data_IF_203066799204
#
_entry.id   IF_203066799204
#
_cell.length_a   1.000
_cell.length_b   1.000
_cell.length_c   1.000
_cell.angle_alpha   90.00
_cell.angle_beta   90.00
_cell.angle_gamma   90.00
#
_symmetry.space_group_name_H-M   'P 1'
#
loop_
_entity.id
_entity.type
_entity.pdbx_description
1 polymer ?
#
# COMPACT_ATOMS: atom_id res chain seq x y z
N UNK A 1 24.89 7.31 -9.55
CA UNK A 1 23.94 8.04 -10.10
C UNK A 1 22.15 7.41 -9.88
N UNK A 2 21.63 7.58 -9.10
CA UNK A 2 20.67 7.29 -8.47
C UNK A 2 19.57 7.78 -9.47
N UNK A 3 19.13 6.87 -10.53
CA UNK A 3 18.37 7.46 -12.15
C UNK A 3 16.82 6.93 -11.61
N UNK A 4 16.80 7.18 -10.48
CA UNK A 4 14.68 7.53 -10.35
C UNK A 4 14.92 8.87 -10.55
N UNK A 5 13.99 9.27 -12.01
CA UNK A 5 13.47 10.34 -12.45
C UNK A 5 12.79 11.21 -11.08
N UNK A 6 12.87 12.28 -10.51
CA UNK A 6 12.27 12.52 -9.47
C UNK A 6 10.85 13.17 -10.32
N UNK A 7 10.94 13.18 -11.71
CA UNK A 7 9.43 13.46 -12.25
C UNK A 7 8.57 12.30 -12.73
N UNK A 8 9.25 10.86 -12.38
CA UNK A 8 8.32 9.36 -12.07
C UNK A 8 8.26 9.44 -10.75
N UNK A 9 8.64 10.11 -9.82
CA UNK A 9 7.92 10.05 -8.29
C UNK A 9 6.82 10.76 -8.42
N UNK A 10 6.90 12.33 -8.78
CA UNK A 10 5.94 13.22 -8.70
C UNK A 10 4.83 12.98 -9.57
N UNK A 11 5.33 11.96 -10.54
CA UNK A 11 4.01 11.57 -11.22
C UNK A 11 3.31 10.48 -10.45
N UNK A 12 3.84 9.64 -10.20
CA UNK A 12 3.00 8.51 -9.39
C UNK A 12 2.62 9.12 -7.67
N UNK A 13 3.05 9.45 -7.62
CA UNK A 13 2.22 10.25 -6.42
C UNK A 13 0.84 11.50 -6.88
N UNK A 14 1.23 11.79 -7.99
CA UNK A 14 0.01 12.56 -8.44
C UNK A 14 -1.27 11.48 -8.95
N UNK A 15 -1.00 10.46 -9.51
CA UNK A 15 -1.57 9.47 -9.32
C UNK A 15 -2.42 8.57 -8.45
N UNK A 16 -1.58 8.63 -7.63
CA UNK A 16 -2.14 7.94 -6.34
C UNK A 16 -3.54 9.05 -5.27
N UNK A 17 -2.78 10.64 -5.65
CA UNK A 17 -3.33 11.56 -4.99
C UNK A 17 -4.79 11.45 -5.72
N UNK A 18 -5.15 11.21 -7.21
CA UNK A 18 -5.94 10.97 -8.18
C UNK A 18 -7.03 9.92 -7.52
N UNK A 19 -6.37 8.92 -7.98
CA UNK A 19 -6.95 7.29 -7.30
C UNK A 19 -8.09 7.73 -6.06
N UNK A 20 -6.64 8.32 -4.96
CA UNK A 20 -7.57 8.32 -3.60
C UNK A 20 -8.16 9.45 -3.42
N UNK A 21 -8.65 10.66 -4.77
CA UNK A 21 -9.79 11.59 -4.31
C UNK A 21 -11.26 11.25 -5.36
N UNK A 22 -10.94 10.00 -6.42
CA UNK A 22 -11.78 8.81 -6.60
C UNK A 22 -12.41 8.25 -5.99
N UNK A 23 -11.91 7.96 -4.84
CA UNK A 23 -12.26 6.62 -3.89
C UNK A 23 -13.35 7.65 -2.63
N UNK A 24 -12.26 9.01 -2.44
CA UNK A 24 -12.83 9.55 -1.03
C UNK A 24 -14.47 10.81 -1.68
N UNK A 25 -14.15 10.60 -2.77
CA UNK A 25 -15.44 11.12 -3.75
C UNK A 25 -16.39 9.84 -3.77
N UNK A 26 -16.01 8.84 -3.49
CA UNK A 26 -17.08 7.86 -3.89
C UNK A 26 -17.63 8.19 -5.43
N UNK A 27 -17.04 8.48 -6.34
CA UNK A 27 -17.17 8.52 -7.78
C UNK A 27 -17.43 7.35 -8.44
N UNK A 28 -18.73 7.38 -9.08
CA UNK A 28 -18.94 6.37 -9.86
C UNK A 28 -18.62 5.58 -11.16
N UNK A 29 -18.40 6.75 -11.71
CA UNK A 29 -17.37 5.96 -12.63
C UNK A 29 -16.23 7.50 -12.92
N UNK A 30 -15.92 7.60 -14.25
CA UNK A 30 -14.65 8.77 -14.73
C UNK A 30 -15.19 10.17 -14.92
N UNK A 31 -16.47 10.11 -15.30
CA UNK A 31 -17.12 11.55 -15.37
C UNK A 31 -17.96 11.77 -14.42
N UNK A 32 -18.36 11.14 -13.91
CA UNK A 32 -18.74 11.33 -12.09
C UNK A 32 -17.53 12.22 -11.41
N UNK A 33 -16.50 11.67 -11.09
CA UNK A 33 -14.99 11.72 -10.98
C UNK A 33 -14.77 13.73 -11.13
N UNK A 34 -14.76 13.60 -12.48
CA UNK A 34 -14.35 15.01 -13.14
C UNK A 34 -15.26 15.88 -12.70
N UNK A 35 -16.58 15.63 -12.76
CA UNK A 35 -17.26 16.47 -12.59
C UNK A 35 -17.36 17.39 -11.23
N UNK A 36 -17.52 16.27 -9.75
CA UNK A 36 -17.31 16.29 -8.55
C UNK A 36 -15.81 17.11 -8.19
N UNK A 37 -14.61 16.81 -9.38
CA UNK A 37 -13.37 17.44 -8.96
C UNK A 37 -13.67 18.86 -9.31
N UNK A 38 -14.10 19.79 -10.58
CA UNK A 38 -14.65 20.77 -11.19
C UNK A 38 -15.60 21.72 -10.14
N UNK A 39 -16.21 20.78 -9.69
CA UNK A 39 -17.28 21.38 -8.52
C UNK A 39 -16.40 22.41 -7.08
N UNK A 40 -15.57 20.70 -7.02
CA UNK A 40 -14.60 21.42 -5.69
C UNK A 40 -13.88 22.31 -5.88
N UNK A 41 -12.99 22.98 -7.37
CA UNK A 41 -12.05 23.55 -7.43
C UNK A 41 -12.91 24.84 -7.64
N UNK A 42 -14.18 24.73 -8.23
CA UNK A 42 -14.89 26.18 -8.89
C UNK A 42 -16.38 26.18 -8.05
N UNK A 43 -16.60 26.15 -6.90
CA UNK A 43 -17.78 25.80 -6.49
C UNK A 43 -18.88 27.28 -6.74
N UNK A 44 -18.30 28.35 -6.59
CA UNK A 44 -19.23 29.91 -6.92
C UNK A 44 -19.40 29.04 -8.46
N UNK A 45 -18.87 28.81 -9.46
CA UNK A 45 -19.33 28.75 -10.49
C UNK A 45 -20.47 27.95 -10.65
N UNK A 46 -20.41 26.65 -10.04
CA UNK A 46 -21.26 25.74 -10.11
C UNK A 46 -22.94 26.04 -9.25
N UNK A 47 -22.69 26.64 -7.90
CA UNK A 47 -23.63 27.22 -7.16
C UNK A 47 -24.91 27.89 -8.15
N UNK A 48 -24.01 28.55 -9.13
CA UNK A 48 -25.26 29.49 -10.01
C UNK A 48 -25.56 28.62 -11.00
N UNK A 49 -25.66 27.99 -11.32
CA UNK A 49 -25.93 26.61 -12.40
C UNK A 49 -27.42 26.11 -12.41
N UNK A 50 -28.22 26.43 -13.08
CA UNK A 50 -29.29 25.33 -13.33
C UNK A 50 -29.43 24.45 -12.97
N UNK A 51 -30.01 23.20 -12.51
CA UNK A 51 -30.19 21.62 -12.83
C UNK A 51 -29.75 21.10 -14.52
N UNK A 52 -30.47 21.79 -14.99
CA UNK A 52 -30.56 21.67 -16.65
C UNK A 52 -28.64 21.96 -17.32
N UNK A 53 -28.59 23.03 -16.77
CA UNK A 53 -26.93 23.51 -17.41
C UNK A 53 -26.00 23.07 -16.91
N UNK A 54 -26.34 22.51 -15.35
CA UNK A 54 -25.02 21.54 -14.86
C UNK A 54 -24.64 19.84 -15.71
N UNK A 55 -25.56 19.65 -16.51
CA UNK A 55 -25.71 17.96 -16.82
C UNK A 55 -24.64 18.46 -18.69
N UNK A 56 -24.77 20.47 -18.70
CA UNK A 56 -24.16 20.25 -20.32
C UNK A 56 -22.71 20.41 -19.95
N UNK A 57 -22.39 21.13 -18.46
CA UNK A 57 -21.11 21.42 -18.50
C UNK A 57 -20.15 20.52 -19.38
N UNK A 58 -19.03 20.87 -20.20
CA UNK A 58 -17.80 20.57 -20.19
C UNK A 58 -16.67 20.15 -19.43
N UNK A 59 -16.51 18.97 -19.34
CA UNK A 59 -15.76 18.19 -17.86
C UNK A 59 -14.24 18.87 -18.13
N UNK A 60 -13.88 19.29 -17.36
CA UNK A 60 -11.89 19.72 -17.50
C UNK A 60 -11.35 18.30 -17.75
N UNK A 61 -10.93 18.04 -18.85
CA UNK A 61 -9.88 16.88 -19.52
C UNK A 61 -8.51 16.70 -18.15
N UNK A 62 -8.53 17.80 -17.44
CA UNK A 62 -7.43 17.42 -16.82
C UNK A 62 -7.45 16.94 -15.65
N UNK A 63 -8.85 16.29 -15.19
CA UNK A 63 -9.10 15.39 -13.89
C UNK A 63 -8.89 14.07 -14.15
N UNK A 64 -9.54 13.60 -15.89
CA UNK A 64 -8.81 12.17 -16.23
C UNK A 64 -7.70 11.75 -16.29
N UNK A 65 -6.74 13.43 -16.97
CA UNK A 65 -5.43 12.63 -17.18
C UNK A 65 -4.46 13.09 -15.77
N UNK A 66 -5.47 13.18 -14.82
CA UNK A 66 -4.72 13.31 -13.30
C UNK A 66 -4.88 11.85 -13.09
N UNK A 67 -6.11 11.14 -12.95
CA UNK A 67 -6.45 9.75 -12.84
C UNK A 67 -5.28 9.02 -14.14
N UNK A 68 -5.48 8.93 -15.03
CA UNK A 68 -4.60 8.52 -16.04
C UNK A 68 -3.41 8.20 -16.19
N UNK A 69 -2.51 9.33 -16.46
CA UNK A 69 -1.38 9.92 -16.51
C UNK A 69 -0.90 10.41 -15.24
N UNK A 70 -1.26 11.07 -14.00
CA UNK A 70 -0.60 11.62 -13.19
C UNK A 70 -0.26 12.95 -13.30
N UNK A 71 -0.71 13.65 -13.88
CA UNK A 71 -0.22 14.98 -14.60
C UNK A 71 -0.24 15.92 -13.16
N UNK A 72 0.95 16.80 -13.50
CA UNK A 72 1.05 17.55 -12.34
C UNK A 72 -0.10 18.87 -12.49
N UNK A 73 -1.14 18.98 -11.03
CA UNK A 73 -1.76 19.95 -11.03
C UNK A 73 -0.93 21.11 -10.61
N UNK A 74 -1.39 22.47 -11.07
CA UNK A 74 -0.64 23.46 -10.37
C UNK A 74 -1.10 23.91 -9.10
N UNK A 75 -0.08 23.95 -8.48
CA UNK A 75 -0.32 24.48 -6.41
C UNK A 75 -1.40 24.98 -5.93
N UNK A 76 -2.06 26.18 -6.62
CA UNK A 76 -3.48 26.58 -6.77
C UNK A 76 -4.57 25.20 -6.22
N UNK A 77 -4.01 24.71 -7.05
CA UNK A 77 -5.32 23.50 -7.93
C UNK A 77 -5.46 22.27 -6.27
N UNK A 78 -3.77 21.79 -6.17
CA UNK A 78 -4.12 20.98 -5.05
C UNK A 78 -4.10 21.91 -3.90
N UNK A 79 -3.48 23.11 -3.49
CA UNK A 79 -4.56 23.46 -2.33
C UNK A 79 -5.88 23.94 -2.05
N UNK A 80 -6.81 23.79 -2.69
CA UNK A 80 -8.29 24.09 -2.83
C UNK A 80 -8.29 22.60 -3.00
N UNK A 81 -7.95 21.85 -3.25
CA UNK A 81 -8.11 20.45 -3.15
C UNK A 81 -8.38 20.13 -1.94
N UNK A 82 -7.14 20.16 -1.07
CA UNK A 82 -6.53 19.73 0.28
C UNK A 82 -7.45 20.81 1.50
N UNK A 83 -7.77 21.68 1.41
CA UNK A 83 -9.07 22.53 1.52
C UNK A 83 -10.13 21.92 1.64
N UNK A 84 -10.81 21.57 0.63
CA UNK A 84 -11.96 21.10 0.92
C UNK A 84 -12.22 19.57 1.11
N UNK A 85 -11.31 19.12 0.93
CA UNK A 85 -10.89 17.00 1.38
C UNK A 85 -9.26 17.31 2.06
N UNK A 86 -9.64 17.41 3.24
CA UNK A 86 -7.56 17.47 3.81
C UNK A 86 -7.07 16.44 4.11
N UNK A 87 -7.84 14.94 4.12
CA UNK A 87 -7.68 13.98 3.77
C UNK A 87 -6.54 13.44 3.26
N UNK A 88 -6.70 14.06 1.69
CA UNK A 88 -5.99 14.20 0.59
C UNK A 88 -4.42 14.35 0.45
N UNK A 89 -3.98 15.17 2.02
CA UNK A 89 -2.63 15.76 2.80
C UNK A 89 -1.63 14.19 3.08
N UNK A 90 -2.64 13.44 3.44
CA UNK A 90 -1.87 12.04 4.03
C UNK A 90 -1.44 11.12 2.46
N UNK A 91 -1.94 11.70 1.50
CA UNK A 91 -0.85 11.01 0.05
C UNK A 91 0.10 12.05 -0.29
N UNK A 92 -0.16 13.03 -0.18
CA UNK A 92 1.06 14.34 -0.43
C UNK A 92 2.65 14.12 -0.07
N UNK A 93 1.83 13.93 1.49
CA UNK A 93 3.11 14.25 2.32
C UNK A 93 3.43 12.70 3.28
N UNK A 94 3.10 11.63 2.27
CA UNK A 94 3.49 10.32 2.26
C UNK A 94 4.84 10.24 2.68
N UNK A 95 5.57 9.99 3.69
CA UNK A 95 6.93 9.58 3.65
C UNK A 95 7.92 9.08 2.83
N UNK A 96 6.92 7.75 2.03
CA UNK A 96 7.28 6.55 0.63
C UNK A 96 8.05 7.93 -0.30
N UNK A 97 7.39 9.11 -0.65
CA UNK A 97 8.01 9.77 -1.59
C UNK A 97 9.50 10.15 -1.60
N UNK A 98 9.64 10.95 -0.05
CA UNK A 98 10.95 11.13 -0.03
C UNK A 98 12.16 9.91 0.31
N UNK A 99 11.56 8.72 0.74
CA UNK A 99 11.90 7.44 0.75
C UNK A 99 12.49 6.77 -0.69
N UNK A 100 11.90 7.23 -1.74
CA UNK A 100 12.26 6.71 -3.33
C UNK A 100 13.30 7.66 -3.66
N UNK A 101 13.13 9.33 -3.23
CA UNK A 101 13.97 10.35 -3.49
C UNK A 101 15.45 9.92 -2.64
N UNK A 102 15.75 9.45 -1.80
CA UNK A 102 17.01 9.20 -1.38
C UNK A 102 18.13 8.59 -2.26
N UNK A 103 18.85 9.31 -2.86
CA UNK A 103 20.39 9.06 -3.49
C UNK A 103 21.40 8.56 -2.76
N UNK A 104 22.39 7.71 -3.42
CA UNK A 104 23.30 6.99 -2.86
C UNK A 104 24.36 8.11 -1.99
N UNK A 105 24.31 9.54 -2.25
CA UNK A 105 25.24 10.54 -1.69
C UNK A 105 24.61 10.76 -0.07
N UNK A 106 23.40 10.42 0.58
CA UNK A 106 23.04 10.22 2.15
C UNK A 106 23.61 8.88 2.55
N UNK A 107 24.48 8.46 2.85
CA UNK A 107 23.90 7.22 3.27
C UNK A 107 23.35 7.24 4.59
N UNK A 108 23.12 8.14 5.52
CA UNK A 108 22.87 7.89 6.89
C UNK A 108 21.25 8.04 6.50
N UNK A 109 20.65 8.57 5.68
CA UNK A 109 19.30 8.91 5.44
C UNK A 109 18.52 8.23 6.15
N UNK A 110 18.61 6.63 5.45
CA UNK A 110 17.84 5.33 6.07
C UNK A 110 17.53 5.28 7.89
N UNK A 111 18.61 5.81 8.04
CA UNK A 111 19.25 5.71 9.90
C UNK A 111 18.46 6.62 10.11
N UNK A 112 18.61 7.80 9.72
CA UNK A 112 18.23 8.93 10.16
C UNK A 112 16.42 9.16 10.52
N UNK A 113 15.70 8.37 9.37
CA UNK A 113 14.31 7.88 8.84
C UNK A 113 14.05 7.09 10.41
N UNK A 114 14.87 6.15 9.98
CA UNK A 114 14.19 5.09 11.48
C UNK A 114 14.66 5.60 12.75
N UNK A 115 15.70 6.35 13.03
CA UNK A 115 15.33 6.83 14.25
C UNK A 115 14.43 7.99 15.02
N UNK A 116 13.85 8.45 13.91
CA UNK A 116 12.80 9.17 14.22
C UNK A 116 11.15 8.25 14.07
N UNK A 117 11.28 7.35 13.91
CA UNK A 117 10.24 6.28 14.32
C UNK A 117 10.68 5.48 15.09
N UNK A 118 10.75 6.26 16.62
CA UNK A 118 11.41 5.54 17.95
C UNK A 118 10.37 4.89 18.72
N UNK A 119 9.05 4.76 18.47
CA UNK A 119 8.18 3.03 18.53
C UNK A 119 8.20 1.96 17.98
N UNK A 120 8.75 2.49 16.61
CA UNK A 120 8.66 1.34 15.13
C UNK A 120 10.04 0.51 16.07
N UNK A 121 10.84 1.49 16.09
CA UNK A 121 12.41 1.16 16.30
C UNK A 121 12.72 0.04 17.44
N UNK A 122 12.00 0.84 18.22
CA UNK A 122 12.19 0.52 19.87
C UNK A 122 11.43 -1.27 19.86
N UNK A 123 10.54 -1.72 19.25
CA UNK A 123 10.19 -2.74 18.65
C UNK A 123 10.97 -3.46 18.08
N UNK A 124 11.88 -3.02 17.03
CA UNK A 124 13.15 -3.74 16.63
C UNK A 124 14.28 -4.03 17.37
N UNK A 125 14.43 -3.36 18.46
CA UNK A 125 15.81 -3.80 19.45
C UNK A 125 15.83 -5.60 19.42
N UNK A 126 17.37 -5.72 19.36
CA UNK A 126 17.56 -6.75 19.20
C UNK A 126 17.18 -8.13 20.07
N UNK A 127 16.74 -9.34 19.65
CA UNK A 127 16.12 -10.38 20.89
C UNK A 127 16.80 -11.11 20.32
N UNK A 128 17.79 -12.22 21.17
CA UNK A 128 18.58 -13.65 20.97
C UNK A 128 17.42 -14.47 20.07
N UNK A 129 15.88 -14.31 20.50
CA UNK A 129 14.62 -15.51 20.54
C UNK A 129 13.81 -15.12 19.09
N UNK A 130 14.46 -15.67 18.09
CA UNK A 130 13.62 -15.51 16.49
C UNK A 130 12.20 -15.57 16.91
N UNK A 131 11.22 -16.08 17.74
CA UNK A 131 10.28 -16.21 17.65
C UNK A 131 9.52 -14.41 18.18
N UNK A 132 10.36 -13.94 19.33
CA UNK A 132 10.03 -12.32 19.43
C UNK A 132 10.39 -11.62 18.78
N UNK A 133 11.52 -11.96 18.32
CA UNK A 133 12.06 -10.72 16.60
C UNK A 133 10.26 -10.86 15.15
N UNK A 134 10.14 -12.26 15.26
CA UNK A 134 9.02 -12.55 13.95
C UNK A 134 7.75 -11.38 15.04
N UNK A 135 7.21 -11.72 15.85
CA UNK A 135 6.38 -11.19 16.24
C UNK A 135 6.69 -9.50 16.05
N UNK A 136 7.77 -9.07 16.74
CA UNK A 136 7.70 -7.89 16.70
C UNK A 136 8.14 -7.18 15.31
N UNK A 137 8.34 -7.99 14.34
CA UNK A 137 8.29 -7.30 12.63
C UNK A 137 6.45 -7.28 11.89
N UNK A 138 6.15 -8.39 12.48
CA UNK A 138 4.56 -8.65 12.51
C UNK A 138 3.72 -7.19 12.72
N UNK A 139 4.01 -6.98 14.40
CA UNK A 139 3.50 -5.79 14.80
C UNK A 139 3.99 -4.71 14.34
N UNK A 140 5.70 -4.50 13.97
CA UNK A 140 5.92 -3.13 13.49
C UNK A 140 5.48 -2.40 11.72
N UNK A 141 5.18 -3.76 10.94
CA UNK A 141 5.02 -3.64 9.53
C UNK A 141 3.41 -3.89 9.91
N UNK A 142 2.59 -4.21 10.06
CA UNK A 142 1.11 -4.30 10.59
C UNK A 142 0.07 -4.77 9.44
N UNK A 143 -0.51 -4.10 9.15
CA UNK A 143 -1.38 -4.25 7.83
C UNK A 143 -0.61 -3.72 6.28
N UNK A 144 -0.57 -4.60 5.49
CA UNK A 144 -0.02 -4.44 4.32
C UNK A 144 -0.76 -3.39 3.62
N UNK A 145 -0.43 -1.89 3.56
CA UNK A 145 -0.53 -0.54 2.96
C UNK A 145 0.53 0.16 1.94
N UNK A 146 0.09 0.59 1.53
CA UNK A 146 1.23 1.19 0.58
C UNK A 146 1.61 2.24 0.88
N UNK A 147 0.93 3.16 1.81
CA UNK A 147 0.89 4.44 3.24
C UNK A 147 2.27 3.61 3.97
N UNK A 148 2.63 2.55 4.51
CA UNK A 148 3.57 1.89 5.37
C UNK A 148 4.79 1.72 4.83
N UNK A 149 4.72 1.75 3.29
CA UNK A 149 5.75 1.33 2.57
C UNK A 149 6.97 1.92 2.71
N UNK A 150 7.38 2.83 3.66
CA UNK A 150 8.45 3.98 3.68
C UNK A 150 9.41 3.11 4.72
N UNK A 151 8.45 2.53 5.68
CA UNK A 151 9.77 1.88 6.94
C UNK A 151 10.31 0.71 6.55
N UNK A 152 9.27 -0.28 5.82
CA UNK A 152 10.48 -1.58 5.40
C UNK A 152 11.31 -1.31 4.54
N UNK A 153 11.06 -0.17 3.30
CA UNK A 153 12.55 0.15 1.97
C UNK A 153 13.42 0.65 3.20
N UNK A 154 13.27 1.45 4.02
CA UNK A 154 14.24 2.19 4.55
C UNK A 154 15.21 0.94 5.56
N UNK A 155 13.92 -0.13 6.15
CA UNK A 155 14.97 -1.23 6.79
C UNK A 155 16.03 -2.06 5.70
N UNK A 156 15.61 -2.38 4.45
CA UNK A 156 16.16 -3.36 4.01
C UNK A 156 17.26 -2.46 3.46
N UNK A 157 17.42 -0.95 3.42
CA UNK A 157 18.67 0.17 3.21
C UNK A 157 19.64 -0.26 3.93
N UNK A 158 18.75 0.02 5.06
CA UNK A 158 20.02 0.26 6.47
C UNK A 158 20.78 -1.11 6.79
N UNK A 159 22.42 -1.35 6.66
CA UNK A 159 22.72 -2.65 7.16
C UNK A 159 22.81 -2.70 9.00
N UNK A 160 22.65 -1.84 9.71
CA UNK A 160 22.39 -2.08 11.14
C UNK A 160 21.66 -3.16 11.60
N UNK A 161 20.11 -3.67 10.31
CA UNK A 161 19.33 -4.56 11.18
C UNK A 161 19.18 -5.65 10.31
N UNK A 162 20.02 -6.63 10.05
CA UNK A 162 20.57 -7.68 9.63
C UNK A 162 19.41 -8.78 9.62
N UNK A 163 18.82 -9.35 10.75
CA UNK A 163 17.90 -9.98 11.52
C UNK A 163 16.43 -9.57 10.45
N UNK A 164 15.88 -8.11 10.84
CA UNK A 164 14.82 -7.46 10.14
C UNK A 164 15.04 -7.42 8.40
N UNK A 165 15.80 -7.32 8.10
CA UNK A 165 16.68 -7.53 6.61
C UNK A 165 16.45 -9.00 5.95
N UNK A 166 16.80 -9.84 6.55
CA UNK A 166 16.61 -11.30 6.36
C UNK A 166 15.15 -11.43 6.21
N UNK A 167 14.29 -11.17 7.22
CA UNK A 167 13.03 -11.44 7.05
C UNK A 167 12.18 -10.50 6.25
N UNK A 168 12.61 -9.69 5.78
CA UNK A 168 12.18 -9.25 4.68
C UNK A 168 12.57 -9.30 3.49
N UNK A 169 13.65 -9.88 3.42
CA UNK A 169 13.58 -10.16 2.23
C UNK A 169 13.24 -11.70 1.69
N UNK A 170 12.14 -12.27 2.39
CA UNK A 170 11.04 -13.53 2.57
C UNK A 170 9.92 -13.13 2.08
N UNK A 171 9.61 -11.78 2.71
CA UNK A 171 7.99 -11.64 3.19
C UNK A 171 7.87 -10.24 2.62
N UNK A 172 8.71 -8.98 1.93
CA UNK A 172 8.55 -7.90 1.40
C UNK A 172 7.81 -7.78 0.09
N UNK A 173 7.76 -8.88 -0.66
CA UNK A 173 7.63 -8.87 -1.43
C UNK A 173 5.72 -9.39 -1.73
N UNK A 174 5.33 -9.99 -0.76
CA UNK A 174 4.45 -10.30 -0.36
C UNK A 174 3.23 -9.45 0.24
N UNK A 175 4.25 -8.66 1.16
CA UNK A 175 3.38 -7.36 1.49
C UNK A 175 3.10 -6.19 0.34
N UNK A 176 4.13 -6.03 -0.33
CA UNK A 176 4.12 -5.04 -1.43
C UNK A 176 2.40 -5.93 -2.24
N UNK A 177 2.93 -6.98 -2.39
CA UNK A 177 1.65 -7.42 -3.62
C UNK A 177 0.21 -7.43 -2.41
N UNK A 178 0.03 -7.54 -1.62
CA UNK A 178 -0.86 -7.01 -0.55
C UNK A 178 -1.21 -5.82 -0.58
N UNK A 179 -0.94 -4.99 -0.68
CA UNK A 179 -0.75 -3.38 -0.47
C UNK A 179 -1.13 -2.43 -1.89
N UNK A 180 -1.19 -3.21 -3.10
CA UNK A 180 -1.07 -3.19 -4.14
C UNK A 180 -2.63 -3.73 -4.61
N UNK A 181 -3.25 -4.68 -3.91
CA UNK A 181 -4.86 -4.68 -3.82
C UNK A 181 -6.01 -4.15 -3.82
N UNK A 182 -5.51 -2.86 -2.64
CA UNK A 182 -6.54 -2.37 -2.81
C UNK A 182 -7.43 -1.65 -3.91
N UNK A 183 -8.83 -1.62 -4.09
CA UNK A 183 -9.44 -1.35 -5.25
C UNK A 183 -8.90 0.29 -5.98
N UNK A 184 -9.05 0.88 -4.91
CA UNK A 184 -8.47 2.88 -5.13
C UNK A 184 -7.09 2.77 -6.18
N UNK A 185 -6.41 1.96 -5.59
CA UNK A 185 -4.64 2.29 -6.38
C UNK A 185 -4.59 1.02 -7.82
N UNK A 186 -5.56 0.44 -7.44
CA UNK A 186 -5.28 -0.28 -9.25
C UNK A 186 -5.17 -0.13 -10.76
N UNK A 187 -5.20 1.21 -10.49
CA UNK A 187 -4.88 1.93 -11.84
C UNK A 187 -3.75 2.46 -11.85
N UNK A 188 -2.88 2.65 -10.58
CA UNK A 188 -1.37 3.29 -10.36
C UNK A 188 -0.65 2.31 -9.90
N UNK A 189 -0.80 1.34 -9.29
CA UNK A 189 0.48 0.80 -8.89
C UNK A 189 1.53 -0.24 -9.24
N UNK A 190 1.11 0.10 -10.70
CA UNK A 190 2.23 -0.49 -11.69
C UNK A 190 3.51 0.79 -11.67
N UNK A 191 3.20 1.87 -11.61
CA UNK A 191 4.03 2.66 -11.35
C UNK A 191 4.83 2.65 -10.34
N UNK A 192 4.33 2.57 -8.78
CA UNK A 192 4.89 2.25 -7.83
C UNK A 192 5.63 0.66 -7.69
N UNK A 193 5.45 -0.20 -8.32
CA UNK A 193 6.18 -1.44 -8.11
C UNK A 193 7.05 -0.90 -9.02
N UNK A 194 7.17 0.10 -9.90
CA UNK A 194 8.53 0.03 -11.17
C UNK A 194 9.29 1.36 -10.26
N UNK A 195 8.71 1.62 -9.89
CA UNK A 195 9.80 2.85 -8.68
C UNK A 195 10.34 2.07 -7.67
N UNK A 196 9.72 1.19 -6.87
CA UNK A 196 10.33 0.17 -6.03
C UNK A 196 11.87 -0.65 -6.63
N UNK A 197 11.37 -1.27 -8.04
CA UNK A 197 11.88 -1.89 -8.72
C UNK A 197 13.36 -1.19 -8.90
N UNK A 198 13.28 0.12 -9.35
CA UNK A 198 14.58 0.85 -9.76
C UNK A 198 15.02 1.05 -8.31
N UNK A 199 14.44 2.01 -7.30
CA UNK A 199 14.75 1.76 -6.38
C UNK A 199 16.05 0.48 -5.53
N UNK A 200 15.10 -0.11 -5.79
CA UNK A 200 16.39 -1.45 -5.34
C UNK A 200 17.08 -1.63 -6.02
N UNK A 201 16.96 -1.40 -6.97
CA UNK A 201 18.03 -2.03 -8.10
C UNK A 201 19.54 -0.94 -8.20
N UNK A 202 19.32 0.37 -7.35
CA UNK A 202 20.05 1.50 -7.59
C UNK A 202 21.06 1.12 -5.97
N UNK A 203 20.05 0.58 -4.80
CA UNK A 203 20.89 0.34 -3.91
C UNK A 203 21.38 -0.99 -3.53
N UNK A 204 21.28 -1.80 -4.92
CA UNK A 204 22.24 -3.27 -4.34
C UNK A 204 23.31 -3.01 -3.95
N UNK A 205 24.33 -2.26 -4.11
CA UNK A 205 25.52 -2.03 -3.76
C UNK A 205 25.94 -1.84 -2.48
N UNK A 206 24.87 -1.54 -2.26
CA UNK A 206 25.12 -0.64 -0.59
C UNK A 206 24.31 -1.67 0.20
N UNK A 207 23.83 -2.88 0.06
CA UNK A 207 23.46 -3.75 1.15
C UNK A 207 24.28 -4.89 1.41
N UNK A 208 25.16 -4.92 0.65
CA UNK A 208 25.98 -5.57 1.71
C UNK A 208 26.38 -7.25 1.29
N UNK A 209 26.53 -7.94 1.70
CA UNK A 209 26.23 -9.29 1.97
C UNK A 209 25.50 -10.36 2.45
N UNK A 210 24.08 -9.54 2.35
CA UNK A 210 22.67 -9.94 2.76
C UNK A 210 22.35 -11.30 1.51
N UNK A 211 21.27 -12.16 2.04
CA UNK A 211 20.46 -12.97 1.10
C UNK A 211 19.91 -11.70 0.02
N UNK A 212 19.91 -12.35 -1.04
CA UNK A 212 19.32 -11.81 -2.27
C UNK A 212 17.79 -11.99 -1.45
N UNK A 213 17.44 -10.45 -1.91
CA UNK A 213 15.55 -10.27 -1.64
C UNK A 213 14.95 -11.68 -2.64
N UNK A 214 13.82 -11.76 -2.20
CA UNK A 214 12.85 -12.78 -3.21
C UNK A 214 12.09 -12.02 -3.59
N UNK A 215 12.59 -10.99 -4.64
CA UNK A 215 11.77 -10.08 -5.61
C UNK A 215 11.41 -10.53 -7.18
N UNK A 216 10.08 -9.99 -7.66
CA UNK A 216 9.72 -10.97 -8.99
C UNK A 216 10.83 -10.25 -10.23
N UNK A 217 10.81 -10.98 -11.12
CA UNK A 217 12.28 -10.50 -11.77
C UNK A 217 11.46 -9.79 -13.30
N UNK A 218 9.94 -9.74 -13.17
CA UNK A 218 9.48 -8.24 -13.85
C UNK A 218 8.12 -8.00 -13.03
N UNK A 219 7.35 -7.32 -13.93
CA UNK A 219 6.30 -6.87 -13.25
C UNK A 219 5.19 -7.62 -13.70
N UNK A 220 5.30 -8.82 -14.76
CA UNK A 220 4.39 -9.63 -14.79
C UNK A 220 4.43 -11.15 -13.84
N UNK A 221 5.86 -11.51 -13.70
CA UNK A 221 6.08 -12.41 -12.31
C UNK A 221 5.23 -12.16 -11.00
N UNK A 222 5.21 -10.36 -10.58
CA UNK A 222 4.28 -9.71 -9.48
C UNK A 222 3.11 -9.64 -9.82
N UNK A 223 2.58 -9.37 -11.40
CA UNK A 223 1.16 -9.49 -11.24
C UNK A 223 0.80 -11.09 -10.99
N UNK A 224 1.48 -12.23 -11.48
CA UNK A 224 0.96 -13.23 -11.04
C UNK A 224 0.92 -14.04 -9.63
N UNK A 225 2.20 -13.29 -8.64
CA UNK A 225 1.84 -13.24 -7.48
C UNK A 225 0.80 -12.69 -7.11
N UNK A 226 0.27 -11.42 -7.44
CA UNK A 226 -0.98 -10.53 -6.82
C UNK A 226 -1.91 -11.54 -7.11
N UNK A 227 -2.20 -11.99 -8.63
CA UNK A 227 -3.69 -12.46 -8.93
C UNK A 227 -3.66 -13.70 -7.83
N UNK A 228 -2.47 -14.64 -7.52
CA UNK A 228 -2.33 -15.99 -6.36
C UNK A 228 -3.37 -15.53 -4.91
N UNK A 229 -3.11 -13.90 -4.87
CA UNK A 229 -3.29 -13.39 -3.62
C UNK A 229 -4.92 -12.71 -3.54
N UNK A 230 -4.96 -12.38 -4.64
CA UNK A 230 -6.49 -12.16 -5.17
C UNK A 230 -7.64 -13.98 -5.05
N UNK A 231 -6.81 -14.77 -5.78
CA UNK A 231 -7.44 -15.49 -6.07
C UNK A 231 -7.67 -16.57 -4.71
N UNK A 232 -6.81 -16.27 -3.49
CA UNK A 232 -6.85 -16.61 -2.28
C UNK A 232 -8.00 -15.78 -1.27
N UNK A 233 -8.16 -14.72 -1.75
CA UNK A 233 -9.18 -13.40 -1.32
C UNK A 233 -10.74 -14.05 -2.05
N UNK A 234 -10.56 -14.18 -3.14
CA UNK A 234 -12.12 -14.69 -3.56
C UNK A 234 -12.91 -16.32 -2.91
N UNK A 235 -11.92 -17.04 -2.57
CA UNK A 235 -11.59 -18.38 -1.65
C UNK A 235 -11.88 -18.25 -0.36
N UNK A 236 -11.63 -17.26 -0.09
CA UNK A 236 -11.53 -16.78 1.55
C UNK A 236 -13.23 -16.34 1.67
N UNK A 237 -13.66 -15.25 0.47
CA UNK A 237 -15.40 -14.90 0.62
C UNK A 237 -16.09 -15.86 0.64
N UNK A 238 -15.83 -16.67 -0.81
CA UNK A 238 -16.89 -17.49 -0.98
C UNK A 238 -16.93 -18.74 -0.08
N UNK A 239 -15.26 -19.23 0.91
CA UNK A 239 -15.57 -19.58 1.95
C UNK A 239 -16.84 -19.49 3.50
N UNK A 240 -17.02 -18.31 3.09
CA UNK A 240 -17.53 -17.33 4.65
C UNK A 240 -16.62 -16.70 5.79
N UNK A 241 -15.29 -16.73 5.55
CA UNK A 241 -14.36 -16.43 6.45
C UNK A 241 -14.02 -15.24 6.55
N UNK A 242 -14.27 -14.10 5.10
CA UNK A 242 -14.32 -12.68 4.84
C UNK A 242 -15.64 -12.29 4.15
N UNK A 243 -15.96 -10.90 5.07
CA UNK A 243 -16.98 -10.69 4.57
C UNK A 243 -16.97 -10.28 2.94
N UNK A 244 -17.97 -10.45 1.95
CA UNK A 244 -17.72 -9.73 0.49
C UNK A 244 -17.55 -8.60 0.16
N UNK A 245 -17.84 -7.33 0.80
CA UNK A 245 -17.73 -6.06 0.95
C UNK A 245 -16.39 -5.53 0.03
N UNK A 246 -16.05 -4.40 -0.74
CA UNK A 246 -14.72 -4.30 -0.85
C UNK A 246 -14.62 -3.22 0.03
N UNK A 247 -14.95 -2.66 0.72
CA UNK A 247 -15.20 -1.58 2.21
C UNK A 247 -14.24 -2.33 3.43
N UNK A 248 -13.78 -3.69 3.56
CA UNK A 248 -13.31 -4.35 4.29
C UNK A 248 -11.98 -5.05 4.05
N UNK A 249 -11.59 -3.87 3.30
CA UNK A 249 -10.22 -4.17 2.22
C UNK A 249 -9.04 -4.61 3.58
N UNK A 250 -9.08 -3.55 4.38
CA UNK A 250 -7.96 -3.93 5.66
C UNK A 250 -8.13 -5.52 6.12
N UNK A 251 -9.36 -5.76 6.01
CA UNK A 251 -9.13 -7.60 6.80
C UNK A 251 -8.98 -8.50 5.71
N UNK A 252 -9.45 -7.82 4.65
CA UNK A 252 -8.94 -8.93 3.57
C UNK A 252 -7.13 -9.11 4.08
N UNK A 253 -6.68 -7.81 3.40
CA UNK A 253 -5.32 -7.56 3.69
C UNK A 253 -4.48 -8.42 5.08
N UNK A 254 -5.06 -7.90 6.03
CA UNK A 254 -4.79 -8.72 7.02
C UNK A 254 -4.51 -10.40 7.01
N UNK A 255 -6.14 -10.69 6.64
CA UNK A 255 -6.07 -12.43 6.98
C UNK A 255 -5.28 -12.74 5.76
N UNK A 256 -4.56 -12.60 4.26
CA UNK A 256 -3.59 -12.61 3.59
C UNK A 256 -2.50 -12.67 3.92
N UNK A 257 -2.47 -11.54 4.44
CA UNK A 257 -1.01 -11.49 5.39
C UNK A 257 -0.72 -12.28 6.42
N UNK A 258 -1.80 -12.44 7.44
CA UNK A 258 -1.73 -13.44 8.03
C UNK A 258 -0.50 -14.96 8.01
N UNK A 259 -2.06 -14.96 6.68
CA UNK A 259 -1.47 -16.75 6.10
C UNK A 259 -0.32 -17.00 5.53
N UNK A 260 -0.10 -15.50 4.52
CA UNK A 260 1.60 -15.38 4.17
C UNK A 260 2.43 -15.31 5.43
N UNK A 261 2.29 -15.47 6.74
CA UNK A 261 3.56 -15.18 7.59
C UNK A 261 3.63 -16.57 8.47
N UNK A 262 2.26 -17.32 8.04
CA UNK A 262 2.64 -18.68 8.81
C UNK A 262 2.67 -19.52 7.69
N UNK A 263 3.18 -19.59 6.71
CA UNK A 263 4.17 -20.50 5.93
C UNK A 263 3.68 -22.08 5.55
N UNK A 264 4.16 -22.72 5.37
CA UNK A 264 3.75 -24.16 5.07
C UNK A 264 3.10 -24.79 6.25
N UNK A 265 3.65 -24.79 7.44
CA UNK A 265 2.65 -25.24 8.63
C UNK A 265 1.29 -24.92 8.78
N UNK A 266 1.28 -23.21 8.29
CA UNK A 266 -0.02 -22.49 8.56
C UNK A 266 -0.88 -22.71 7.44
N UNK A 267 -0.36 -22.98 6.31
CA UNK A 267 -0.92 -23.47 5.14
C UNK A 267 -1.68 -24.95 5.48
N UNK A 268 -0.47 -26.11 6.12
CA UNK A 268 -1.39 -27.49 5.84
C UNK A 268 -2.38 -27.09 6.86
N UNK A 269 -1.98 -26.09 8.10
CA UNK A 269 -3.34 -26.14 8.65
C UNK A 269 -4.74 -25.54 8.55
N UNK A 270 -4.35 -24.74 8.05
CA UNK A 270 -5.60 -24.12 6.69
C UNK A 270 -6.16 -24.98 5.93
N UNK A 271 -5.39 -25.69 4.82
CA UNK A 271 -6.42 -26.60 3.84
C UNK A 271 -6.64 -27.87 4.75
N UNK A 272 -6.42 -27.88 5.93
CA UNK A 272 -6.84 -29.18 6.84
C UNK A 272 -8.43 -28.35 7.08
N UNK A 273 -8.63 -27.47 7.23
CA UNK A 273 -9.81 -26.89 7.97
C UNK A 273 -10.91 -26.38 6.78
N UNK A 274 -10.39 -26.14 5.62
CA UNK A 274 -11.04 -26.00 4.44
C UNK A 274 -11.76 -27.73 4.26
N UNK A 275 -10.68 -28.52 3.99
CA UNK A 275 -11.24 -29.95 3.82
C UNK A 275 -12.32 -30.44 4.64
N UNK A 276 -11.93 -30.02 6.18
CA UNK A 276 -12.85 -30.40 7.12
C UNK A 276 -14.23 -29.41 7.21
N UNK A 277 -15.03 -29.19 5.62
CA UNK A 277 -15.60 -27.92 5.77
C UNK A 277 -15.66 -26.86 6.78
N UNK A 278 -15.24 -26.52 7.33
CA UNK A 278 -15.27 -25.39 8.27
C UNK A 278 -15.49 -24.20 7.95
N UNK A 279 -16.79 -23.30 8.11
CA UNK A 279 -17.50 -22.50 7.32
C UNK A 279 -17.31 -20.93 8.11
N UNK A 280 -16.40 -21.23 8.86
CA UNK A 280 -16.02 -20.19 9.81
C UNK A 280 -14.69 -19.57 10.48
N UNK A 281 -14.27 -18.75 10.05
CA UNK A 281 -13.02 -18.50 10.23
C UNK A 281 -12.37 -19.06 11.73
N UNK A 282 -10.80 -20.00 11.35
CA UNK A 282 -10.75 -20.70 12.75
C UNK A 282 -10.12 -19.45 14.01
N UNK A 283 -10.02 -19.82 15.25
CA UNK A 283 -9.54 -19.00 16.38
C UNK A 283 -8.50 -18.46 16.49
N UNK A 284 -7.11 -19.47 15.85
CA UNK A 284 -5.75 -19.13 16.11
C UNK A 284 -5.59 -17.85 14.75
N UNK A 285 -6.39 -17.70 14.00
CA UNK A 285 -6.40 -17.11 12.66
C UNK A 285 -6.81 -15.82 12.74
N UNK A 286 -7.89 -15.39 13.43
CA UNK A 286 -8.71 -14.70 14.08
C UNK A 286 -7.81 -13.87 15.12
N UNK A 287 -6.97 -14.43 15.81
CA UNK A 287 -5.76 -13.95 16.89
C UNK A 287 -4.78 -13.53 16.46
N UNK A 288 -4.26 -13.93 15.49
CA UNK A 288 -3.45 -13.35 14.57
C UNK A 288 -3.66 -12.01 14.11
N UNK A 289 -5.17 -11.88 13.90
CA UNK A 289 -5.26 -10.53 13.03
C UNK A 289 -5.47 -9.38 14.07
N UNK A 290 -5.77 -10.05 15.38
CA UNK A 290 -6.54 -9.31 16.38
C UNK A 290 -4.94 -8.74 17.15
N UNK A 291 -3.88 -9.30 16.65
CA UNK A 291 -1.97 -8.82 17.04
C UNK A 291 -1.86 -7.72 15.89
N UNK A 292 -2.04 -8.10 14.52
CA UNK A 292 -2.05 -7.07 13.56
C UNK A 292 -2.43 -6.16 14.40
N UNK A 293 -4.13 -5.75 14.27
CA UNK A 293 -4.99 -4.38 14.84
C UNK A 293 -6.11 -4.90 15.51
N UNK A 294 -5.74 -4.29 16.59
CA UNK A 294 -7.00 -5.10 17.52
C UNK A 294 -8.65 -4.31 17.54
N UNK A 295 -8.12 -3.49 16.46
CA UNK A 295 -9.89 -2.95 15.82
C UNK A 295 -10.36 -3.94 14.58
N UNK A 296 -9.79 -5.08 14.85
CA UNK A 296 -10.33 -5.51 13.23
C UNK A 296 -11.34 -6.94 13.90
N UNK A 297 -12.48 -7.32 13.97
CA UNK A 297 -13.42 -7.70 14.06
C UNK A 297 -13.89 -8.47 13.14
N UNK A 298 -13.71 -9.54 12.68
CA UNK A 298 -13.84 -10.92 11.65
C UNK A 298 -15.54 -11.33 12.50
N UNK A 299 -16.38 -10.41 12.18
CA UNK A 299 -18.15 -10.99 12.52
C UNK A 299 -17.88 -12.36 11.27
N UNK A 300 -17.90 -13.39 11.76
CA UNK A 300 -18.28 -14.56 10.89
C UNK A 300 -19.52 -14.55 10.63
N UNK A 301 -20.55 -14.97 10.17
CA UNK A 301 -21.87 -14.99 9.59
C UNK A 301 -22.21 -16.80 10.27
#
# INVERSE_FOLDING_TARGET
MSTLSITAIKRCRMRFMGAYLFDLLRAKDRKDFAYQCDRLYRPDFYAGLRPDEAKAVHLNPKWLKLLDDGIQLRECCVKRLVEAKPELDRVLKNPLWEVLEWDDCDPCASIHYLASLKTLTRALEGSTYRDRMNARMRWAMGIPDWERLAFPLALLDTVKYSSQRSWLNKHFCNYLALATLHPAYHGCYRDLWKLIDEWLSARKPLRGATPALNWPVDILAFNKRREVLKQGRDFLVESGWLPPEDGSYQIHAAMLWCICLGGKPLMDRFMKSILRGVRRCPDWLRRMMRELDSRLNVKCS
#
